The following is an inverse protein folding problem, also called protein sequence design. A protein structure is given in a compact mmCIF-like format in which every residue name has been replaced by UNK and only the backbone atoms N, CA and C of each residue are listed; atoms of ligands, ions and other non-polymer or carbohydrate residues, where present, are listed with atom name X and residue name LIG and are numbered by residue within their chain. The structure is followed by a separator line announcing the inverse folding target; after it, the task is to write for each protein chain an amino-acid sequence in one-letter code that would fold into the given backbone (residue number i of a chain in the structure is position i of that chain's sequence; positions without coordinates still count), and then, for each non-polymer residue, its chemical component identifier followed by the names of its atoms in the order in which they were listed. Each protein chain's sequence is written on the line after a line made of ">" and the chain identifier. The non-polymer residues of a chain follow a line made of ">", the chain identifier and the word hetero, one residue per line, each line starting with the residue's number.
data_IF_540316534543
#
_entry.id   IF_540316534543
#
_cell.length_a   1.000
_cell.length_b   1.000
_cell.length_c   1.000
_cell.angle_alpha   90.00
_cell.angle_beta   90.00
_cell.angle_gamma   90.00
#
_symmetry.space_group_name_H-M   'P 1'
#
loop_
_entity.id
_entity.type
_entity.pdbx_description
1 polymer ?
#
# COMPACT_ATOMS: atom_id res chain seq x y z
N UNK A 1 19.73 -6.94 -11.74
CA UNK A 1 19.14 -7.10 -10.56
C UNK A 1 17.69 -7.93 -10.55
N UNK A 2 17.80 -9.52 -10.39
CA UNK A 2 16.38 -9.96 -10.15
C UNK A 2 15.93 -10.08 -9.24
N UNK A 3 14.51 -9.22 -9.60
CA UNK A 3 13.92 -9.00 -8.25
C UNK A 3 13.24 -10.27 -7.75
N UNK A 4 13.46 -10.97 -6.99
CA UNK A 4 12.95 -11.81 -6.04
C UNK A 4 12.18 -11.54 -5.95
N UNK A 5 10.67 -12.27 -6.95
CA UNK A 5 8.70 -11.96 -6.22
C UNK A 5 8.86 -13.42 -5.33
N UNK A 6 8.11 -12.74 -4.43
CA UNK A 6 7.69 -13.48 -3.66
C UNK A 6 6.49 -14.47 -4.04
N UNK A 7 6.53 -15.51 -3.40
CA UNK A 7 4.92 -16.46 -3.86
C UNK A 7 3.97 -15.62 -3.91
N UNK A 8 3.92 -15.20 -2.36
CA UNK A 8 2.59 -14.11 -2.03
C UNK A 8 2.52 -13.16 -3.06
N UNK A 9 3.24 -12.17 -4.14
CA UNK A 9 3.44 -11.60 -4.85
C UNK A 9 2.26 -12.09 -6.19
N UNK A 10 2.91 -13.34 -6.50
CA UNK A 10 2.21 -14.33 -7.23
C UNK A 10 0.84 -14.41 -7.38
N UNK A 11 1.05 -15.03 -5.60
CA UNK A 11 -1.12 -15.14 -5.67
C UNK A 11 -1.75 -14.21 -5.46
N UNK A 12 -1.03 -12.55 -4.54
CA UNK A 12 -2.07 -12.15 -4.36
C UNK A 12 -3.24 -10.86 -6.07
N UNK A 13 -4.04 -10.40 -5.91
CA UNK A 13 -4.88 -10.38 -6.77
C UNK A 13 -4.08 -11.37 -8.20
N UNK A 14 -4.33 -12.64 -8.04
CA UNK A 14 -4.24 -13.44 -9.24
C UNK A 14 -5.83 -13.77 -9.57
N UNK A 15 -6.18 -14.06 -10.70
CA UNK A 15 -7.27 -14.51 -10.64
C UNK A 15 -8.40 -15.93 -9.69
N UNK A 16 -7.27 -16.85 -8.85
CA UNK A 16 -7.98 -17.40 -7.60
C UNK A 16 -7.92 -16.84 -6.68
N UNK A 17 -7.32 -15.43 -6.42
CA UNK A 17 -7.00 -14.53 -5.55
C UNK A 17 -9.13 -14.26 -5.81
N UNK A 18 -9.26 -13.61 -6.76
CA UNK A 18 -10.27 -12.67 -6.68
C UNK A 18 -11.61 -13.84 -7.13
N UNK A 19 -11.65 -15.31 -7.19
CA UNK A 19 -12.57 -16.21 -7.06
C UNK A 19 -12.68 -16.92 -5.73
N UNK A 20 -11.80 -16.98 -4.98
CA UNK A 20 -11.74 -16.88 -3.62
C UNK A 20 -10.18 -16.99 -2.49
N UNK A 21 -10.90 -15.78 -1.91
CA UNK A 21 -9.26 -14.91 -1.39
C UNK A 21 -8.84 -15.31 0.25
N UNK A 22 -10.12 -16.50 0.67
CA UNK A 22 -9.47 -16.71 1.98
C UNK A 22 -8.26 -17.93 1.97
N UNK A 23 -7.96 -19.44 0.97
CA UNK A 23 -6.83 -19.76 0.80
C UNK A 23 -5.57 -19.12 0.60
N UNK A 24 -5.75 -17.94 -0.11
CA UNK A 24 -4.36 -17.34 -0.36
C UNK A 24 -4.26 -15.95 0.68
N UNK A 25 -5.43 -15.59 1.49
CA UNK A 25 -4.50 -15.23 2.99
C UNK A 25 -3.95 -16.01 3.72
N UNK A 26 -4.69 -17.40 4.07
CA UNK A 26 -4.08 -18.23 5.03
C UNK A 26 -2.40 -18.12 4.23
N UNK A 27 -2.19 -18.43 3.40
CA UNK A 27 -0.80 -18.59 2.65
C UNK A 27 0.04 -17.41 2.95
N UNK A 28 -0.33 -16.27 2.60
CA UNK A 28 0.26 -14.98 2.78
C UNK A 28 0.61 -14.67 4.56
N UNK A 29 -0.22 -15.13 5.47
CA UNK A 29 0.13 -14.86 6.51
C UNK A 29 0.51 -16.20 7.23
N UNK A 30 1.04 -17.24 6.70
CA UNK A 30 1.75 -18.28 7.19
C UNK A 30 3.41 -18.40 6.69
N UNK A 31 3.52 -17.60 5.04
CA UNK A 31 4.71 -17.04 5.14
C UNK A 31 5.29 -16.00 4.53
N UNK A 32 4.01 -15.41 4.51
CA UNK A 32 5.22 -13.81 4.46
C UNK A 32 3.80 -12.54 4.58
N UNK A 33 3.83 -12.47 5.86
CA UNK A 33 2.72 -11.77 5.95
C UNK A 33 2.52 -10.41 5.95
N UNK A 34 3.67 -10.10 5.63
CA UNK A 34 3.84 -8.54 5.28
C UNK A 34 4.99 -8.31 3.92
N UNK A 35 4.52 -8.37 2.84
CA UNK A 35 5.46 -8.20 1.34
C UNK A 35 5.43 -6.83 0.33
N UNK A 36 6.46 -6.56 -0.37
CA UNK A 36 6.29 -5.82 -0.86
C UNK A 36 5.19 -6.07 -2.92
N UNK A 37 3.83 -5.82 -3.18
CA UNK A 37 3.46 -5.94 -4.33
C UNK A 37 4.01 -5.42 -5.14
N UNK A 38 4.30 -6.35 -6.84
CA UNK A 38 4.48 -5.68 -7.86
C UNK A 38 3.33 -4.92 -8.47
N UNK A 39 2.15 -5.82 -8.23
CA UNK A 39 0.67 -5.21 -8.93
C UNK A 39 0.34 -4.45 -8.37
N UNK A 40 0.21 -3.85 -6.77
CA UNK A 40 0.05 -2.90 -5.88
C UNK A 40 1.04 -2.03 -6.18
N UNK A 41 2.17 -2.22 -6.32
CA UNK A 41 3.41 -1.38 -6.55
C UNK A 41 2.59 -0.57 -4.93
N UNK A 42 2.71 -1.55 -3.96
CA UNK A 42 2.54 -1.27 -2.65
C UNK A 42 3.19 -2.35 -1.70
N UNK A 43 3.43 -2.11 -0.10
CA UNK A 43 3.46 -3.14 0.97
C UNK A 43 2.23 -3.08 1.34
N UNK A 44 2.14 -5.02 1.23
CA UNK A 44 0.98 -5.31 1.38
C UNK A 44 0.95 -5.82 3.32
N UNK A 45 0.46 -5.79 4.00
CA UNK A 45 0.20 -6.33 5.48
C UNK A 45 -1.26 -6.89 6.02
N UNK A 46 -0.74 -7.92 6.24
CA UNK A 46 -2.34 -8.86 6.44
C UNK A 46 -2.67 -9.33 7.71
N UNK A 47 -1.53 -9.21 8.71
CA UNK A 47 -1.90 -9.62 10.18
C UNK A 47 -3.04 -8.77 10.88
N UNK A 48 -3.51 -9.39 11.59
CA UNK A 48 -4.96 -8.64 11.97
C UNK A 48 -4.27 -7.06 12.99
N UNK A 49 -3.05 -7.27 13.68
CA UNK A 49 -2.65 -6.54 14.46
C UNK A 49 -2.08 -5.29 14.06
N UNK A 50 -1.73 -5.25 12.80
CA UNK A 50 -0.52 -4.46 12.14
C UNK A 50 -1.70 -3.56 11.72
N UNK A 51 -2.65 -4.53 10.80
CA UNK A 51 -3.70 -4.10 10.26
C UNK A 51 -4.15 -2.58 11.47
N UNK A 52 -5.03 -3.22 12.22
CA UNK A 52 -5.65 -2.55 13.07
C UNK A 52 -4.94 -1.63 14.12
N UNK A 53 -3.47 -1.54 14.49
CA UNK A 53 -2.32 -0.44 14.28
C UNK A 53 -2.22 0.19 13.60
N UNK A 54 -2.26 -0.31 12.15
CA UNK A 54 -2.05 0.47 11.05
C UNK A 54 -3.54 2.01 10.70
N UNK A 55 -4.56 1.48 11.22
CA UNK A 55 -5.71 2.06 10.85
C UNK A 55 -6.09 2.93 12.08
N UNK A 56 -5.29 2.82 13.25
CA UNK A 56 -4.94 4.01 14.28
C UNK A 56 -4.03 5.09 14.61
N UNK A 57 -2.83 5.02 13.18
CA UNK A 57 -2.02 6.16 13.01
C UNK A 57 -2.49 7.15 11.89
N UNK A 58 -2.52 8.25 12.15
CA UNK A 58 -2.87 9.46 11.45
C UNK A 58 -1.58 9.53 10.41
N UNK A 59 -0.86 8.94 10.09
CA UNK A 59 -0.06 8.71 9.12
C UNK A 59 -0.15 7.36 7.61
N UNK A 60 -1.14 7.32 8.04
CA UNK A 60 -1.58 6.03 6.96
C UNK A 60 -2.68 6.68 6.48
N UNK A 61 -3.25 7.82 6.84
CA UNK A 61 -4.76 8.55 6.41
C UNK A 61 -4.25 8.69 5.00
N UNK A 62 -5.69 8.87 4.19
CA UNK A 62 -5.19 9.41 2.87
C UNK A 62 -4.25 10.77 2.90
N UNK A 63 -4.83 11.61 3.72
CA UNK A 63 -3.97 13.17 3.69
C UNK A 63 -2.94 13.23 4.24
N UNK A 64 -2.83 12.50 5.35
CA UNK A 64 -1.27 12.86 5.90
C UNK A 64 -0.08 12.00 4.97
N UNK A 65 -0.55 10.54 4.20
CA UNK A 65 -0.02 10.57 3.46
C UNK A 65 0.65 11.55 2.07
N UNK A 66 -0.34 11.96 1.84
CA UNK A 66 -0.25 12.86 0.67
C UNK A 66 0.48 14.01 1.04
N UNK A 67 0.07 14.54 2.26
CA UNK A 67 1.28 15.81 2.75
C UNK A 67 2.62 15.39 2.93
N UNK A 68 3.05 14.37 3.57
CA UNK A 68 4.36 13.90 3.75
C UNK A 68 4.99 13.40 2.15
N UNK A 69 4.27 13.07 1.51
CA UNK A 69 4.75 12.41 0.47
C UNK A 69 5.15 14.00 -0.83
N UNK A 70 3.89 15.10 -0.36
CA UNK A 70 4.56 16.03 -1.21
C UNK A 70 5.50 17.40 -0.25
N UNK A 71 6.06 16.88 1.15
CA UNK A 71 7.01 17.76 1.28
C UNK A 71 7.88 18.06 1.27
N UNK A 72 8.74 17.25 0.25
CA UNK A 72 9.82 17.85 -0.14
C UNK A 72 9.48 18.58 -1.58
N UNK A 73 8.41 18.85 -2.14
CA UNK A 73 8.37 20.25 -2.99
C UNK A 73 8.46 21.60 -2.99
N UNK A 74 9.08 22.56 -3.11
CA UNK A 74 8.56 24.13 -3.15
C UNK A 74 7.61 24.29 -3.59
N UNK A 75 7.01 25.76 -2.79
CA UNK A 75 5.62 26.39 -3.38
C UNK A 75 5.82 26.37 -4.88
N UNK A 76 6.26 26.37 -5.64
CA UNK A 76 6.63 27.16 -7.05
C UNK A 76 6.17 25.58 -7.88
N UNK A 77 7.01 24.31 -7.21
CA UNK A 77 6.64 23.31 -7.58
C UNK A 77 5.29 22.89 -7.62
N UNK A 78 4.88 22.84 -6.38
CA UNK A 78 3.39 22.67 -5.55
C UNK A 78 2.42 23.42 -6.89
N UNK A 79 2.48 24.61 -7.00
CA UNK A 79 1.61 25.21 -8.15
C UNK A 79 1.60 25.04 -9.42
N UNK A 80 2.74 24.10 -9.90
CA UNK A 80 1.95 23.70 -10.98
C UNK A 80 1.26 22.02 -10.91
N UNK A 81 1.06 21.59 -9.79
CA UNK A 81 0.51 20.29 -9.50
C UNK A 81 -0.66 20.76 -8.75
N UNK A 82 -1.90 21.44 -9.29
CA UNK A 82 -2.96 22.15 -8.63
C UNK A 82 -3.90 20.33 -8.15
N UNK A 83 -4.01 19.67 -8.79
CA UNK A 83 -4.23 18.29 -8.41
C UNK A 83 -3.51 17.69 -7.16
N UNK A 84 -2.72 18.09 -6.62
CA UNK A 84 -2.04 17.61 -5.39
C UNK A 84 -2.95 18.10 -4.60
N UNK A 85 -3.03 19.51 -4.42
CA UNK A 85 -3.22 20.52 -3.67
C UNK A 85 -4.99 20.07 -3.39
N UNK A 86 -5.61 19.37 -4.08
CA UNK A 86 -7.68 19.37 -4.09
C UNK A 86 -7.38 18.26 -3.67
N UNK A 87 -6.48 17.24 -2.98
CA UNK A 87 -6.19 16.35 -2.76
C UNK A 87 -6.07 16.29 -0.93
N UNK A 88 -5.10 17.65 -0.82
CA UNK A 88 -4.99 17.82 0.39
C UNK A 88 -6.19 18.93 1.65
N UNK A 89 -6.49 19.16 0.66
CA UNK A 89 -7.72 20.43 1.29
C UNK A 89 -8.88 19.94 1.45
N UNK A 90 -9.69 18.50 1.26
CA UNK A 90 -10.91 17.80 1.78
C UNK A 90 -10.52 16.88 2.49
#
# INVERSE_FOLDING_TARGET
>A
MQTIHSRADEKFLSTEYFQNPYPIYREILESSPIFWSEKARAWIVSPFQEVEDGLHLDVFTQKQRMLKASSHFTADELAKMPHILTNLSN
#
